data_IF_817423874560
#
_entry.id   IF_817423874560
#
_cell.length_a   1.000
_cell.length_b   1.000
_cell.length_c   1.000
_cell.angle_alpha   90.00
_cell.angle_beta   90.00
_cell.angle_gamma   90.00
#
_symmetry.space_group_name_H-M   'P 1'
#
loop_
_entity.id
_entity.type
_entity.pdbx_description
1 polymer ?
#
# COMPACT_ATOMS: atom_id res chain seq x y z
N UNK A 1 -10.89 18.24 -0.85
CA UNK A 1 -9.47 18.41 -0.05
C UNK A 1 -9.65 17.27 0.78
N UNK A 2 -10.37 16.44 1.54
CA UNK A 2 -10.37 15.68 2.31
C UNK A 2 -9.67 14.58 2.14
N UNK A 3 -10.19 14.16 1.21
CA UNK A 3 -9.91 12.46 0.32
C UNK A 3 -8.63 11.89 0.00
N UNK A 4 -8.00 12.98 -0.98
CA UNK A 4 -6.90 12.85 -1.64
C UNK A 4 -5.54 12.33 -0.51
N UNK A 5 -6.23 13.65 0.59
CA UNK A 5 -5.31 13.56 1.78
C UNK A 5 -5.12 11.99 2.57
N UNK A 6 -6.66 11.61 3.27
CA UNK A 6 -6.84 10.36 3.51
C UNK A 6 -6.17 9.32 2.74
N UNK A 7 -6.64 9.37 1.48
CA UNK A 7 -5.88 8.12 0.08
C UNK A 7 -4.21 8.30 0.42
N UNK A 8 -3.67 9.36 0.30
CA UNK A 8 -2.17 9.63 0.79
C UNK A 8 -1.82 9.09 1.72
N UNK A 9 -2.44 9.41 2.79
CA UNK A 9 -2.24 8.61 4.22
C UNK A 9 -1.93 6.83 4.31
N UNK A 10 -2.93 6.84 3.72
CA UNK A 10 -3.09 5.21 3.70
C UNK A 10 -2.07 4.47 2.53
N UNK A 11 -1.49 5.36 1.81
CA UNK A 11 -0.97 4.67 0.87
C UNK A 11 0.28 4.89 1.41
N UNK A 12 1.19 6.29 2.50
CA UNK A 12 2.36 5.80 2.93
C UNK A 12 2.44 5.09 4.33
N UNK A 13 1.48 5.18 4.75
CA UNK A 13 1.05 3.87 5.76
C UNK A 13 2.13 2.51 5.74
N UNK A 14 1.16 1.85 4.99
CA UNK A 14 1.09 0.67 4.16
C UNK A 14 2.52 0.56 3.11
N UNK A 15 3.07 1.51 2.94
CA UNK A 15 4.66 1.29 1.84
C UNK A 15 5.72 1.56 2.95
N UNK A 16 5.70 1.90 4.03
CA UNK A 16 6.82 2.15 4.69
C UNK A 16 7.28 0.91 5.00
N UNK A 17 7.32 -0.52 5.03
CA UNK A 17 7.90 -1.46 4.90
C UNK A 17 8.64 -1.79 3.61
N UNK A 18 8.22 -1.25 2.44
CA UNK A 18 9.67 -1.25 1.08
C UNK A 18 10.98 -1.11 1.84
N UNK A 19 10.97 0.12 2.90
CA UNK A 19 12.90 0.19 2.78
C UNK A 19 13.33 -0.61 3.52
N UNK A 20 12.75 -2.24 3.53
CA UNK A 20 12.92 -3.23 4.37
C UNK A 20 13.67 -4.57 3.35
N UNK A 21 12.76 -4.26 2.30
CA UNK A 21 13.27 -5.10 1.20
C UNK A 21 14.22 -4.32 0.21
N UNK A 22 14.42 -3.54 -0.08
CA UNK A 22 14.88 -2.25 -0.91
C UNK A 22 15.47 -1.32 -0.01
N UNK A 23 16.40 -0.85 0.57
CA UNK A 23 16.96 0.03 0.99
C UNK A 23 17.05 1.25 0.48
N UNK A 24 17.39 0.93 -1.02
CA UNK A 24 17.80 2.39 -1.81
C UNK A 24 16.55 2.54 -2.84
N UNK A 25 15.38 2.41 -2.55
CA UNK A 25 14.26 2.28 -3.02
C UNK A 25 13.69 3.64 -3.38
N UNK A 26 13.99 5.13 -2.80
CA UNK A 26 14.03 6.40 -3.01
C UNK A 26 14.81 7.09 -4.38
N UNK A 27 16.25 6.20 -4.61
CA UNK A 27 17.44 6.70 -5.14
C UNK A 27 17.15 5.36 -6.83
N UNK A 28 16.62 4.54 -7.03
CA UNK A 28 16.49 3.93 -7.56
C UNK A 28 15.30 3.19 -8.00
N UNK A 29 14.80 3.93 -7.32
CA UNK A 29 12.67 2.89 -7.69
C UNK A 29 12.87 1.37 -7.48
N UNK A 30 12.15 1.08 -7.93
CA UNK A 30 11.56 -0.24 -7.36
C UNK A 30 12.07 -0.90 -8.30
N UNK A 31 12.95 -2.16 -7.85
CA UNK A 31 13.56 -2.80 -8.86
C UNK A 31 12.55 -3.88 -9.31
N UNK A 32 12.00 -4.91 -8.29
CA UNK A 32 11.44 -5.52 -8.55
C UNK A 32 9.35 -5.70 -8.11
N UNK A 33 8.96 -5.50 -8.45
CA UNK A 33 7.45 -4.62 -8.34
C UNK A 33 6.83 -5.85 -7.55
N UNK A 34 6.35 -7.17 -8.38
CA UNK A 34 6.22 -8.08 -7.84
C UNK A 34 6.38 -8.49 -6.00
N UNK A 35 8.11 -8.79 -5.83
CA UNK A 35 8.58 -8.82 -5.31
C UNK A 35 8.40 -7.91 -3.73
N UNK A 36 8.21 -6.78 -4.34
CA UNK A 36 7.99 -5.97 -3.15
C UNK A 36 6.16 -5.82 -2.71
N UNK A 37 5.61 -5.94 -3.51
CA UNK A 37 4.28 -5.83 -3.30
C UNK A 37 3.85 -7.19 -2.63
N UNK A 38 4.67 -8.62 -2.89
CA UNK A 38 4.29 -9.49 -1.55
C UNK A 38 5.04 -9.70 -0.14
N UNK A 39 6.31 -8.90 -0.15
CA UNK A 39 6.61 -7.98 1.22
C UNK A 39 5.90 -7.12 1.86
N UNK A 40 5.43 -6.05 1.38
CA UNK A 40 4.33 -5.35 1.70
C UNK A 40 3.39 -6.02 2.42
N UNK A 41 2.53 -6.91 1.58
CA UNK A 41 1.46 -7.38 1.74
C UNK A 41 1.46 -8.38 2.86
N UNK A 42 2.44 -8.93 2.51
CA UNK A 42 2.74 -10.34 4.13
C UNK A 42 3.71 -9.93 5.16
N UNK A 43 3.89 -8.36 5.49
CA UNK A 43 4.40 -7.63 6.73
C UNK A 43 3.32 -7.36 7.55
N UNK A 44 3.68 -8.14 8.71
CA UNK A 44 2.45 -9.04 9.73
C UNK A 44 2.50 -7.86 10.66
N UNK A 45 3.17 -6.70 11.05
CA UNK A 45 3.13 -4.88 11.32
C UNK A 45 2.12 -4.15 10.55
N UNK A 46 1.11 -4.71 9.67
CA UNK A 46 0.63 -3.76 8.62
C UNK A 46 -1.06 -4.03 8.86
N UNK A 47 -1.79 -3.67 8.51
CA UNK A 47 -3.50 -4.02 8.68
C UNK A 47 -3.67 -3.72 6.81
N UNK A 48 -2.56 -3.93 5.89
CA UNK A 48 -2.98 -4.22 4.51
C UNK A 48 -3.56 -5.45 4.10
N UNK A 49 -3.33 -6.26 4.71
CA UNK A 49 -3.82 -7.45 5.08
C UNK A 49 -4.95 -8.26 4.88
N UNK A 50 -5.66 -7.02 5.75
CA UNK A 50 -7.04 -7.14 6.30
C UNK A 50 -8.12 -6.40 5.40
N UNK A 51 -7.27 -5.48 4.56
CA UNK A 51 -7.74 -4.64 3.37
C UNK A 51 -7.66 -5.47 2.27
N UNK A 52 -7.01 -6.57 2.03
CA UNK A 52 -6.63 -7.47 0.65
C UNK A 52 -7.52 -8.96 0.92
N UNK A 53 -8.15 -8.55 2.00
CA UNK A 53 -9.19 -9.83 2.17
C UNK A 53 -8.05 -11.33 3.25
N UNK A 54 -7.40 -11.04 3.87
CA UNK A 54 -6.84 -12.17 4.75
C UNK A 54 -7.57 -12.46 6.20
N UNK A 55 -7.76 -13.41 6.43
CA UNK A 55 -8.43 -14.15 7.67
C UNK A 55 -7.55 -14.35 8.87
N UNK A 56 -6.85 -12.98 9.35
CA UNK A 56 -6.62 -13.24 10.89
C UNK A 56 -6.97 -12.32 11.82
N UNK A 57 -6.83 -12.90 12.83
CA UNK A 57 -7.44 -12.25 14.39
C UNK A 57 -7.46 -10.82 14.20
N UNK A 58 -6.65 -10.29 13.96
CA UNK A 58 -5.94 -8.60 14.02
C UNK A 58 -7.37 -8.22 13.14
N UNK A 59 -7.68 -8.36 12.05
CA UNK A 59 -9.07 -8.07 11.41
C UNK A 59 -10.15 -7.54 12.16
N UNK A 60 -10.38 -7.82 13.36
CA UNK A 60 -11.32 -8.00 14.56
C UNK A 60 -10.85 -6.68 15.25
N UNK A 61 -9.71 -5.63 15.26
CA UNK A 61 -9.18 -4.42 15.72
C UNK A 61 -9.94 -3.46 14.80
N UNK A 62 -10.16 -3.62 13.29
CA UNK A 62 -9.85 -2.65 12.81
C UNK A 62 -11.97 -1.95 12.72
N UNK A 63 -11.67 -1.12 12.49
CA UNK A 63 -13.35 -0.58 12.34
C UNK A 63 -13.02 -0.49 10.47
N UNK A 64 -13.77 -1.09 9.48
CA UNK A 64 -13.28 -0.67 7.91
C UNK A 64 -14.25 0.03 7.89
N UNK A 65 -15.75 -0.08 8.12
CA UNK A 65 -16.64 0.74 7.93
C UNK A 65 -16.82 2.28 7.98
N UNK A 66 -15.72 3.05 8.66
CA UNK A 66 -15.84 3.84 8.65
C UNK A 66 -14.94 4.49 7.77
N UNK A 67 -13.89 3.47 7.09
CA UNK A 67 -12.67 3.75 5.96
C UNK A 67 -13.85 4.46 4.98
N UNK A 68 -13.30 5.42 3.98
CA UNK A 68 -14.38 5.72 2.68
C UNK A 68 -13.87 4.65 1.94
N UNK A 69 -15.33 4.61 1.06
CA UNK A 69 -15.92 3.34 0.10
C UNK A 69 -14.60 2.74 -0.88
N UNK A 70 -13.78 3.93 -0.93
CA UNK A 70 -12.78 3.66 -2.12
C UNK A 70 -11.37 2.41 -1.91
N UNK A 71 -11.50 2.33 -0.58
CA UNK A 71 -11.41 0.86 0.20
C UNK A 71 -12.03 -0.11 0.43
N UNK A 72 -13.00 -0.50 -0.18
CA UNK A 72 -13.74 -1.21 0.29
C UNK A 72 -13.60 -2.19 -0.77
N UNK A 73 -13.11 -2.19 -1.60
CA UNK A 73 -12.44 -3.29 -2.60
C UNK A 73 -11.00 -4.02 -2.43
N UNK A 74 -10.92 -4.53 -2.31
CA UNK A 74 -9.18 -5.67 -2.53
C UNK A 74 -8.85 -5.08 -3.83
N UNK A 75 -9.68 -4.85 -4.55
CA UNK A 75 -9.31 -4.95 -6.33
C UNK A 75 -8.66 -3.38 -6.29
N UNK A 76 -9.00 -2.32 -5.68
CA UNK A 76 -8.99 -0.68 -5.56
C UNK A 76 -7.51 -0.86 -4.38
N UNK A 77 -8.20 -1.29 -3.23
CA UNK A 77 -6.62 -1.74 -2.45
C UNK A 77 -5.39 -2.16 -3.05
N UNK A 78 -5.44 -3.01 -3.90
CA UNK A 78 -4.33 -3.36 -5.08
C UNK A 78 -3.67 -2.70 -5.42
N UNK A 79 -5.11 -2.00 -6.39
CA UNK A 79 -4.63 -0.97 -7.63
C UNK A 79 -3.71 -0.10 -6.63
N UNK A 80 -4.01 0.61 -6.04
CA UNK A 80 -3.62 1.84 -5.52
C UNK A 80 -2.10 1.49 -4.98
N UNK A 81 -2.20 -0.04 -4.23
CA UNK A 81 -0.63 0.07 -3.74
C UNK A 81 -0.11 -0.39 -4.67
N UNK A 82 -0.15 -1.06 -5.68
CA UNK A 82 0.64 -1.35 -6.96
C UNK A 82 0.86 0.53 -7.98
N UNK A 83 0.54 1.25 -8.32
CA UNK A 83 0.42 2.36 -8.63
C UNK A 83 1.22 2.93 -7.37
N UNK A 84 1.26 2.72 -6.96
CA UNK A 84 2.30 3.96 -5.76
C UNK A 84 3.86 3.08 -6.08
N UNK A 85 3.99 1.97 -5.99
CA UNK A 85 5.06 1.18 -5.81
C UNK A 85 5.81 1.40 -7.51
N UNK A 86 4.61 1.23 -8.58
CA UNK A 86 5.13 1.63 -9.85
C UNK A 86 5.71 2.98 -10.09
N UNK A 87 5.14 4.17 -9.17
CA UNK A 87 5.46 5.53 -9.65
C UNK A 87 7.32 5.75 -9.80
N UNK A 88 7.68 5.93 -10.95
CA UNK A 88 8.89 6.54 -10.94
C UNK A 88 8.28 8.27 -11.25
N UNK A 89 9.39 9.09 -10.67
CA UNK A 89 9.41 10.50 -10.66
C UNK A 89 9.82 11.12 -12.23
N UNK A 90 10.57 9.93 -12.44
CA UNK A 90 11.02 10.51 -13.95
C UNK A 90 10.65 10.04 -15.38
N UNK A 91 9.58 10.17 -15.05
CA UNK A 91 8.77 9.69 -16.10
C UNK A 91 7.32 10.58 -16.34
N UNK A 92 7.12 11.26 -15.42
CA UNK A 92 6.51 12.76 -15.69
C UNK A 92 6.47 13.89 -16.32
N UNK A 93 8.16 13.80 -16.32
CA UNK A 93 8.91 14.88 -17.20
C UNK A 93 9.46 14.55 -18.82
N UNK A 94 8.63 14.84 -19.75
CA UNK A 94 8.23 14.58 -21.29
C UNK A 94 7.41 15.57 -21.10
#
# INVERSE_FOLDING_TARGET
>A
DSDNYLKYLYSYIHLNPVKLVQSDWRENGIKDLEKTFNYVNDYKYSSLQDYLGTDREAKNILNRDVFPDYFGEESTVKKEIFEWLSFSPDLGRT
#
